data_IF_446325789547
#
_entry.id   IF_446325789547
#
_cell.length_a   1.000
_cell.length_b   1.000
_cell.length_c   1.000
_cell.angle_alpha   90.00
_cell.angle_beta   90.00
_cell.angle_gamma   90.00
#
_symmetry.space_group_name_H-M   'P 1'
#
loop_
_entity.id
_entity.type
_entity.pdbx_description
1 polymer ?
#
# COMPACT_ATOMS: atom_id res chain seq x y z
N UNK A 1 12.98 7.00 24.12
CA UNK A 1 10.90 7.41 24.49
C UNK A 1 10.56 6.31 24.41
N UNK A 2 10.44 5.74 25.35
CA UNK A 2 9.75 4.10 25.21
C UNK A 2 8.25 4.23 25.28
N UNK A 3 7.62 4.10 24.28
CA UNK A 3 5.65 4.03 24.12
C UNK A 3 5.53 2.55 23.64
N UNK A 4 4.68 2.04 24.75
CA UNK A 4 4.30 0.94 24.43
C UNK A 4 2.56 1.15 25.01
N UNK A 5 1.84 1.23 23.68
CA UNK A 5 0.53 1.04 23.97
C UNK A 5 -0.03 -0.34 22.79
N UNK A 6 -0.60 -1.17 23.99
CA UNK A 6 -1.27 -2.26 22.96
C UNK A 6 -2.74 -2.55 24.20
N UNK A 7 -3.66 -2.60 22.83
CA UNK A 7 -4.93 -3.25 23.50
C UNK A 7 -4.93 -5.00 22.77
N UNK A 8 -4.94 -6.12 23.80
CA UNK A 8 -4.95 -7.31 22.92
C UNK A 8 -6.16 -7.84 23.34
N UNK A 9 -7.06 -7.78 21.80
CA UNK A 9 -8.19 -8.82 21.81
C UNK A 9 -7.83 -10.02 21.75
N UNK A 10 -7.71 -10.83 22.64
CA UNK A 10 -7.33 -12.40 22.10
C UNK A 10 -9.19 -13.26 21.95
N UNK A 11 -10.02 -13.26 20.64
CA UNK A 11 -10.47 -13.76 20.48
C UNK A 11 -10.21 -15.26 20.77
N UNK A 12 -10.79 -15.51 22.47
CA UNK A 12 -10.66 -16.97 22.62
C UNK A 12 -11.97 -17.56 21.77
N UNK A 13 -12.30 -18.32 21.12
CA UNK A 13 -13.41 -18.91 20.40
C UNK A 13 -14.24 -19.38 21.79
N UNK A 14 -15.19 -19.68 22.12
CA UNK A 14 -15.89 -20.75 22.67
C UNK A 14 -15.91 -22.30 22.54
N UNK A 15 -14.97 -22.74 23.53
CA UNK A 15 -15.07 -24.16 22.96
C UNK A 15 -16.32 -24.98 22.36
N UNK A 16 -17.53 -24.41 22.35
CA UNK A 16 -18.67 -25.27 21.66
C UNK A 16 -19.42 -24.60 20.94
N UNK A 17 -18.89 -24.64 19.56
CA UNK A 17 -19.48 -25.44 17.98
C UNK A 17 -18.44 -25.71 17.41
N UNK A 18 -17.08 -26.32 17.69
CA UNK A 18 -16.32 -26.59 16.66
C UNK A 18 -16.62 -28.12 16.27
N UNK A 19 -18.02 -28.67 15.64
CA UNK A 19 -18.23 -29.29 14.63
C UNK A 19 -18.45 -29.51 13.17
N UNK A 20 -17.62 -28.20 13.08
CA UNK A 20 -18.08 -27.81 11.56
C UNK A 20 -15.92 -27.97 10.98
N UNK A 21 -15.43 -28.59 10.50
CA UNK A 21 -14.18 -28.24 10.01
C UNK A 21 -14.25 -26.95 8.97
N UNK A 22 -14.34 -26.23 9.89
CA UNK A 22 -13.76 -24.79 9.05
C UNK A 22 -12.26 -25.05 8.05
N UNK A 23 -13.11 -24.95 7.19
CA UNK A 23 -11.83 -24.78 5.95
C UNK A 23 -10.46 -23.69 6.50
N UNK A 24 -9.01 -24.41 6.36
CA UNK A 24 -8.28 -23.53 6.62
C UNK A 24 -7.72 -22.22 5.54
N UNK A 25 -8.36 -21.16 6.58
CA UNK A 25 -8.39 -20.02 5.08
C UNK A 25 -6.56 -19.86 5.26
N UNK A 26 -7.30 -19.70 3.81
CA UNK A 26 -6.04 -19.49 2.90
C UNK A 26 -5.61 -17.91 2.72
N UNK A 27 -4.75 -17.14 3.31
CA UNK A 27 -5.04 -16.02 3.33
C UNK A 27 -4.90 -15.50 1.71
N UNK A 28 -4.43 -15.78 0.83
CA UNK A 28 -4.21 -15.29 -0.36
C UNK A 28 -5.65 -15.43 -0.86
N UNK A 29 -6.26 -16.08 -1.02
CA UNK A 29 -7.50 -16.18 -1.43
C UNK A 29 -8.91 -16.26 -0.49
N UNK A 30 -8.79 -15.42 0.93
CA UNK A 30 -9.91 -15.52 1.87
C UNK A 30 -10.88 -14.75 1.56
N UNK A 31 -10.93 -13.82 0.40
CA UNK A 31 -12.17 -13.07 0.05
C UNK A 31 -12.90 -14.18 -0.73
N UNK A 32 -12.61 -15.05 -1.65
CA UNK A 32 -13.61 -15.90 -2.38
C UNK A 32 -13.49 -17.20 -1.59
N UNK A 33 -12.71 -17.46 -0.30
CA UNK A 33 -13.21 -18.84 0.65
C UNK A 33 -14.45 -18.01 1.24
N UNK A 34 -14.57 -17.06 1.46
CA UNK A 34 -15.39 -16.28 2.63
C UNK A 34 -16.48 -15.67 1.28
N UNK A 35 -16.83 -15.58 0.29
CA UNK A 35 -17.55 -15.15 -0.65
C UNK A 35 -19.50 -15.82 -0.29
N UNK A 36 -19.61 -16.76 0.06
CA UNK A 36 -20.91 -17.31 0.06
C UNK A 36 -21.49 -16.40 1.25
N UNK A 37 -20.51 -15.93 2.51
CA UNK A 37 -20.98 -14.95 3.57
C UNK A 37 -20.58 -13.36 3.36
N UNK A 38 -20.07 -12.58 2.70
CA UNK A 38 -19.31 -11.77 2.41
C UNK A 38 -20.36 -10.77 1.40
N UNK A 39 -20.14 -11.53 0.41
CA UNK A 39 -20.87 -11.67 -1.11
C UNK A 39 -21.88 -10.40 -1.15
N UNK A 40 -22.64 -10.55 0.04
CA UNK A 40 -23.77 -9.32 -0.32
C UNK A 40 -23.71 -8.69 0.57
N UNK A 41 -22.33 -8.12 1.36
CA UNK A 41 -22.23 -7.16 2.15
C UNK A 41 -21.27 -6.02 1.14
N UNK A 42 -21.44 -4.86 1.19
CA UNK A 42 -20.50 -3.17 1.18
C UNK A 42 -19.72 -3.78 1.30
N UNK A 43 -18.41 -3.03 0.50
CA UNK A 43 -16.91 -3.46 1.37
C UNK A 43 -16.52 -2.06 2.57
N UNK A 44 -17.54 -1.52 2.79
CA UNK A 44 -17.45 -0.81 4.37
C UNK A 44 -17.99 -1.47 5.04
N UNK A 45 -18.72 -2.65 4.90
CA UNK A 45 -19.51 -3.86 6.27
C UNK A 45 -18.77 -4.62 6.53
N UNK A 46 -17.59 -4.77 5.91
CA UNK A 46 -16.53 -5.65 6.36
C UNK A 46 -15.20 -4.94 6.79
N UNK A 47 -14.40 -5.82 7.45
CA UNK A 47 -13.13 -5.43 8.28
C UNK A 47 -11.73 -5.71 7.29
N UNK A 48 -10.99 -4.88 6.54
CA UNK A 48 -9.96 -5.33 6.05
C UNK A 48 -8.70 -5.00 6.25
N UNK A 49 -7.86 -6.27 6.29
CA UNK A 49 -6.56 -6.40 7.23
C UNK A 49 -5.81 -5.22 5.90
N UNK A 50 -5.16 -3.75 6.22
CA UNK A 50 -4.19 -3.14 5.43
C UNK A 50 -2.57 -2.61 6.17
N UNK A 51 -1.69 -2.14 5.15
CA UNK A 51 -0.49 -1.94 5.30
C UNK A 51 -0.31 -0.35 5.11
N UNK A 52 0.27 0.40 6.41
CA UNK A 52 0.58 1.89 6.50
C UNK A 52 1.92 1.91 6.35
N UNK A 53 2.23 2.70 5.48
CA UNK A 53 3.64 3.49 4.52
C UNK A 53 3.89 1.72 3.86
N UNK A 54 2.72 1.04 3.12
CA UNK A 54 2.98 -0.22 2.56
C UNK A 54 4.31 -0.34 1.51
N UNK A 55 4.75 0.33 0.66
CA UNK A 55 5.42 0.21 0.19
C UNK A 55 7.36 0.58 0.50
N UNK A 56 7.13 0.87 1.73
CA UNK A 56 8.39 1.49 2.33
C UNK A 56 9.16 0.14 3.49
N UNK A 57 9.38 -0.72 2.48
CA UNK A 57 10.06 -1.87 3.10
C UNK A 57 11.54 -1.94 2.58
N UNK A 58 11.88 -1.31 1.53
CA UNK A 58 13.08 -0.45 1.43
C UNK A 58 13.25 1.09 1.16
N UNK A 59 14.24 1.37 1.76
CA UNK A 59 13.70 2.80 1.73
C UNK A 59 15.68 3.40 1.20
N UNK A 60 15.86 3.99 -0.14
CA UNK A 60 17.53 4.17 -0.67
C UNK A 60 17.76 4.95 0.10
N UNK A 61 18.84 5.42 0.05
CA UNK A 61 19.76 6.84 0.56
C UNK A 61 19.83 7.99 -0.56
N UNK A 62 18.86 7.87 -1.29
CA UNK A 62 18.11 8.82 -3.06
C UNK A 62 17.36 9.72 -1.89
N UNK A 63 17.77 11.29 -1.93
CA UNK A 63 17.19 11.65 -1.18
C UNK A 63 16.34 12.71 -2.35
N UNK A 64 14.56 12.41 -1.71
CA UNK A 64 13.57 12.73 -2.84
C UNK A 64 14.24 14.22 -2.25
N UNK A 65 13.72 15.31 -3.46
CA UNK A 65 13.09 16.73 -3.43
C UNK A 65 11.64 16.90 -2.44
N UNK A 66 12.39 17.14 -1.92
CA UNK A 66 10.98 17.36 -0.37
C UNK A 66 9.79 18.66 -0.95
N UNK A 67 8.73 18.26 -0.27
CA UNK A 67 7.52 18.42 -1.13
C UNK A 67 6.78 19.94 -0.04
N UNK A 68 7.36 20.06 1.06
CA UNK A 68 6.62 21.06 1.67
C UNK A 68 7.24 22.44 1.70
N UNK A 69 8.30 22.89 1.18
CA UNK A 69 8.34 24.11 0.80
C UNK A 69 9.11 24.81 2.47
N UNK A 70 9.06 23.93 3.50
CA UNK A 70 9.71 24.10 5.13
C UNK A 70 11.30 23.61 4.39
N UNK A 71 12.04 24.58 5.09
CA UNK A 71 13.11 24.55 4.68
C UNK A 71 13.97 23.04 5.56
N UNK A 72 13.24 21.92 4.89
CA UNK A 72 13.86 20.53 5.25
C UNK A 72 15.30 20.64 4.42
N UNK A 73 15.45 21.40 2.85
CA UNK A 73 16.83 21.58 2.76
C UNK A 73 17.91 22.17 2.89
N UNK A 74 17.91 22.77 4.41
CA UNK A 74 18.71 23.06 4.66
C UNK A 74 18.82 21.65 5.66
N UNK A 75 18.45 21.09 6.42
CA UNK A 75 18.42 20.15 7.22
C UNK A 75 18.99 18.53 6.09
N UNK A 76 18.54 18.76 5.07
CA UNK A 76 18.84 17.58 3.91
C UNK A 76 20.76 17.96 3.70
N UNK A 77 20.92 19.00 3.95
CA UNK A 77 22.06 19.55 3.38
C UNK A 77 23.11 18.93 4.24
N UNK A 78 22.65 19.83 5.64
CA UNK A 78 22.88 19.28 6.96
C UNK A 78 23.47 17.87 7.23
N UNK A 79 22.21 16.62 6.74
CA UNK A 79 22.73 15.49 6.95
C UNK A 79 23.98 15.25 5.98
N UNK A 80 23.78 15.49 4.57
CA UNK A 80 24.84 15.40 3.85
C UNK A 80 26.17 15.74 4.48
N UNK A 81 26.44 17.01 4.97
CA UNK A 81 27.23 17.60 5.48
C UNK A 81 27.79 17.09 6.95
N UNK A 82 26.78 16.64 7.46
CA UNK A 82 27.26 15.34 8.82
C UNK A 82 27.74 14.17 8.84
N UNK A 83 27.24 13.68 7.25
CA UNK A 83 28.18 12.24 6.93
C UNK A 83 29.22 12.75 5.86
N UNK A 84 29.46 13.53 5.56
CA UNK A 84 30.81 14.21 5.48
C UNK A 84 32.14 14.28 6.53
N UNK A 85 30.86 14.15 7.35
CA UNK A 85 32.42 14.13 8.94
C UNK A 85 32.31 13.25 9.43
N UNK A 86 31.27 11.85 8.91
CA UNK A 86 31.84 10.68 9.60
C UNK A 86 30.67 10.24 10.17
N UNK A 87 29.33 11.16 10.23
CA UNK A 87 28.24 11.32 11.37
C UNK A 87 27.37 10.16 10.53
N UNK A 88 26.50 8.98 10.49
CA UNK A 88 26.12 7.77 9.94
C UNK A 88 24.72 8.08 10.27
N UNK A 89 23.93 9.85 9.96
CA UNK A 89 22.80 9.52 9.70
C UNK A 89 21.77 8.77 8.78
N UNK A 90 22.06 8.21 7.71
CA UNK A 90 21.57 7.42 6.71
C UNK A 90 21.24 5.83 7.45
N UNK A 91 22.01 5.45 8.43
CA UNK A 91 22.33 4.29 8.85
C UNK A 91 21.08 4.57 10.23
N UNK A 92 20.55 5.40 10.42
CA UNK A 92 19.38 6.29 11.81
C UNK A 92 17.91 6.29 10.54
N UNK A 93 17.99 7.09 9.76
CA UNK A 93 16.66 7.57 8.95
C UNK A 93 16.49 6.35 8.58
N UNK A 94 17.14 5.22 7.46
CA UNK A 94 16.61 4.36 7.26
C UNK A 94 15.93 3.24 7.94
N UNK A 95 15.76 2.76 9.09
CA UNK A 95 15.12 2.28 9.82
C UNK A 95 14.15 2.79 10.28
N UNK A 96 14.08 3.99 10.17
CA UNK A 96 13.03 4.68 11.27
C UNK A 96 11.98 4.95 10.18
N UNK A 97 12.10 5.12 8.66
CA UNK A 97 11.46 5.07 7.55
C UNK A 97 11.19 3.62 7.05
N UNK A 98 11.39 2.93 7.08
CA UNK A 98 11.04 1.84 6.81
C UNK A 98 9.61 0.95 7.88
N UNK A 99 8.76 0.77 7.56
CA UNK A 99 8.05 0.30 8.44
C UNK A 99 6.73 -1.03 7.60
N UNK A 100 7.39 -1.51 6.86
CA UNK A 100 7.12 -3.06 6.31
C UNK A 100 8.56 -3.75 5.83
N UNK A 101 8.28 -5.23 5.72
CA UNK A 101 9.30 -5.84 5.24
C UNK A 101 9.36 -6.84 4.37
N UNK A 102 7.95 -6.43 3.31
CA UNK A 102 7.99 -7.12 2.40
C UNK A 102 6.88 -6.92 1.36
N UNK A 103 7.30 -7.33 0.13
CA UNK A 103 6.77 -6.47 -0.84
C UNK A 103 5.19 -6.38 -1.05
N UNK A 104 4.89 -5.40 -1.99
CA UNK A 104 3.24 -5.51 -2.01
C UNK A 104 2.81 -6.33 -2.62
N UNK A 105 3.69 -7.46 -3.21
CA UNK A 105 2.65 -8.47 -3.91
C UNK A 105 2.37 -9.89 -2.31
N UNK A 106 3.91 -9.92 -1.88
CA UNK A 106 3.66 -10.53 -0.40
C UNK A 106 2.83 -10.46 0.74
N UNK A 107 2.76 -8.66 1.28
CA UNK A 107 1.57 -8.53 1.60
C UNK A 107 0.48 -8.86 1.07
N UNK A 108 -0.34 -8.97 -0.10
CA UNK A 108 -1.18 -9.15 -0.33
C UNK A 108 -1.17 -10.87 -0.45
N UNK A 109 -0.49 -11.78 -1.07
CA UNK A 109 -0.47 -13.22 -0.04
C UNK A 109 -0.91 -13.21 0.94
N UNK A 110 -0.56 -12.42 2.21
CA UNK A 110 -0.38 -12.47 3.03
C UNK A 110 -1.91 -11.87 3.68
N UNK A 111 -2.92 -11.65 2.86
CA UNK A 111 -4.30 -11.36 3.05
C UNK A 111 -4.33 -9.82 3.29
N UNK A 112 -3.28 -8.73 3.14
CA UNK A 112 -3.56 -7.29 2.85
C UNK A 112 -4.36 -7.05 1.70
N UNK A 113 -5.44 -5.88 2.44
CA UNK A 113 -6.23 -5.87 0.96
C UNK A 113 -6.41 -4.27 0.97
N UNK A 114 -5.85 -3.53 1.57
CA UNK A 114 -5.57 -1.98 2.00
C UNK A 114 -4.09 -1.55 1.90
N UNK A 115 -3.89 -0.91 1.08
CA UNK A 115 -2.17 -0.33 0.92
C UNK A 115 -2.16 0.90 1.33
N UNK A 116 -1.61 2.06 1.71
CA UNK A 116 -0.90 3.29 1.69
C UNK A 116 0.46 3.38 1.05
N UNK A 117 0.00 3.67 -0.48
CA UNK A 117 1.00 3.77 -0.95
C UNK A 117 1.31 5.75 -1.61
N UNK A 118 2.17 5.97 -0.29
CA UNK A 118 2.90 7.25 -0.81
C UNK A 118 4.18 7.24 -1.55
N UNK A 119 3.77 8.40 -2.40
CA UNK A 119 4.78 8.21 -3.66
C UNK A 119 5.42 9.99 -4.44
N UNK A 120 6.55 9.91 -4.12
CA UNK A 120 7.05 10.92 -4.42
C UNK A 120 7.07 11.20 -5.90
N UNK A 121 7.54 12.34 -6.77
CA UNK A 121 8.61 12.40 -7.85
C UNK A 121 9.44 13.57 -8.10
N UNK A 122 10.54 12.93 -8.43
CA UNK A 122 11.97 13.12 -8.49
C UNK A 122 12.46 14.32 -9.43
N UNK A 123 11.34 14.58 -10.34
CA UNK A 123 11.08 15.10 -11.42
C UNK A 123 11.41 14.14 -12.90
N UNK A 124 11.92 13.33 -12.84
CA UNK A 124 11.39 12.25 -13.83
C UNK A 124 10.71 11.29 -13.79
N UNK A 125 10.86 10.35 -12.68
CA UNK A 125 10.28 8.99 -12.19
C UNK A 125 9.32 9.09 -10.86
N UNK A 126 8.59 8.18 -10.70
CA UNK A 126 7.72 7.92 -9.73
C UNK A 126 8.10 7.14 -8.56
N UNK A 127 8.71 7.45 -6.98
CA UNK A 127 9.21 6.05 -6.28
C UNK A 127 7.77 6.22 -5.18
N UNK A 128 7.96 5.32 -4.42
CA UNK A 128 7.43 5.83 -2.94
C UNK A 128 8.22 6.12 -2.38
N UNK A 129 7.90 6.68 -0.96
CA UNK A 129 8.29 7.78 -0.61
C UNK A 129 8.11 7.60 1.39
N UNK A 130 8.91 7.79 2.19
CA UNK A 130 8.79 8.25 3.74
C UNK A 130 9.97 8.37 4.07
N UNK A 131 10.29 9.70 3.92
CA UNK A 131 11.39 10.71 4.62
C UNK A 131 12.80 10.90 3.37
N UNK A 132 13.08 8.91 2.68
CA UNK A 132 13.57 9.39 1.85
C UNK A 132 12.76 8.32 0.37
N UNK A 133 13.67 8.30 -0.68
CA UNK A 133 12.72 7.40 -1.51
C UNK A 133 13.14 6.21 -1.53
N UNK A 134 11.89 5.30 -2.16
CA UNK A 134 12.19 3.94 -1.81
C UNK A 134 12.26 3.20 -3.31
N UNK A 135 11.71 2.42 -3.80
CA UNK A 135 11.78 1.70 -5.36
C UNK A 135 10.33 2.23 -6.66
N UNK A 136 10.49 2.31 -7.42
CA UNK A 136 9.74 2.80 -8.54
C UNK A 136 8.19 2.73 -7.81
N UNK A 137 7.57 3.13 -8.05
CA UNK A 137 5.56 2.91 -8.05
C UNK A 137 5.55 1.93 -8.66
N UNK A 138 5.99 2.11 -10.40
CA UNK A 138 5.81 0.96 -10.90
C UNK A 138 6.24 -0.47 -10.64
N UNK A 139 7.47 -0.45 -9.92
CA UNK A 139 7.43 -1.46 -8.84
C UNK A 139 6.44 -2.32 -8.87
N UNK A 140 6.16 -1.75 -7.55
CA UNK A 140 5.05 -1.53 -6.57
C UNK A 140 3.69 -2.25 -7.08
N UNK A 141 3.50 -1.23 -8.00
CA UNK A 141 1.91 -1.40 -8.94
C UNK A 141 1.93 -2.54 -9.71
N UNK A 142 3.21 -3.61 -10.45
CA UNK A 142 3.49 -4.88 -10.70
C UNK A 142 3.17 -5.73 -9.89
N UNK A 143 3.47 -5.59 -8.91
CA UNK A 143 3.45 -6.45 -7.31
C UNK A 143 1.99 -6.61 -7.58
N UNK A 144 1.25 -5.23 -7.55
CA UNK A 144 -0.13 -5.74 -7.14
C UNK A 144 -0.86 -6.03 -8.57
N UNK A 145 -0.88 -5.73 -9.34
CA UNK A 145 -0.82 -6.55 -10.95
C UNK A 145 -1.06 -7.95 -11.09
N UNK A 146 0.34 -8.47 -10.61
CA UNK A 146 0.83 -9.87 -10.61
C UNK A 146 -0.45 -10.87 -9.39
N UNK A 147 -0.80 -10.30 -8.45
CA UNK A 147 -1.68 -10.42 -7.43
C UNK A 147 -2.89 -11.06 -8.34
N UNK A 148 -3.22 -10.08 -8.87
CA UNK A 148 -4.84 -9.81 -9.33
C UNK A 148 -4.95 -10.37 -10.62
N UNK A 149 -4.01 -10.62 -11.33
CA UNK A 149 -3.84 -11.98 -12.43
C UNK A 149 -4.21 -12.85 -12.03
N UNK A 150 -4.03 -13.90 -10.78
CA UNK A 150 -3.53 -14.85 -10.24
C UNK A 150 -4.75 -14.98 -9.01
N UNK A 151 -5.25 -14.05 -8.51
CA UNK A 151 -6.41 -14.15 -7.66
C UNK A 151 -7.71 -13.22 -7.93
N UNK A 152 -8.40 -13.54 -8.72
CA UNK A 152 -9.41 -13.04 -9.68
C UNK A 152 -10.46 -12.33 -8.95
N UNK A 153 -10.61 -13.34 -7.76
CA UNK A 153 -11.84 -13.07 -6.56
C UNK A 153 -11.43 -12.00 -5.90
N UNK A 154 -10.45 -11.61 -5.59
CA UNK A 154 -9.67 -10.47 -4.30
C UNK A 154 -9.73 -9.24 -4.83
N UNK A 155 -10.22 -8.09 -3.97
CA UNK A 155 -10.16 -6.70 -3.90
C UNK A 155 -9.51 -6.12 -3.61
N UNK A 156 -8.72 -4.88 -4.24
CA UNK A 156 -7.86 -4.35 -3.29
C UNK A 156 -8.20 -2.84 -3.56
N UNK A 157 -7.79 -2.32 -2.14
CA UNK A 157 -7.93 -0.72 -1.89
C UNK A 157 -6.49 -0.77 -1.79
N UNK A 158 -6.08 0.10 -3.14
CA UNK A 158 -4.96 1.04 -3.10
C UNK A 158 -5.69 2.59 -3.27
N UNK A 159 -4.53 3.15 -1.97
CA UNK A 159 -4.58 4.40 -1.76
C UNK A 159 -3.21 4.75 -2.46
N UNK A 160 -3.08 5.67 -3.43
CA UNK A 160 -1.60 6.81 -3.48
C UNK A 160 -2.18 8.04 -3.32
N UNK A 161 -0.91 8.34 -2.11
CA UNK A 161 -1.09 9.86 -1.64
C UNK A 161 -0.17 10.44 -0.92
N UNK A 162 -0.06 11.03 -0.28
CA UNK A 162 1.15 11.89 0.20
C UNK A 162 1.96 12.63 -0.52
N UNK A 163 1.48 12.94 -2.04
CA UNK A 163 2.65 13.33 -3.23
C UNK A 163 3.63 14.30 -2.68
N UNK A 164 4.69 13.70 -3.12
CA UNK A 164 6.45 14.48 -2.48
C UNK A 164 7.17 14.90 -3.80
N UNK A 165 7.23 16.24 -4.74
CA UNK A 165 8.26 16.82 -5.06
C UNK A 165 8.25 18.71 -4.90
N UNK A 166 9.69 18.95 -5.64
CA UNK A 166 9.69 20.20 -5.27
C UNK A 166 8.72 21.17 -5.83
N UNK A 167 8.11 20.50 -7.23
CA UNK A 167 7.65 21.58 -8.38
C UNK A 167 6.48 20.63 -8.90
N UNK A 168 5.36 19.78 -8.54
CA UNK A 168 4.58 19.24 -9.00
C UNK A 168 3.46 19.77 -9.50
N UNK A 169 3.57 18.94 -10.42
CA UNK A 169 2.29 19.82 -11.80
C UNK A 169 1.58 18.90 -12.49
N UNK A 170 0.68 19.57 -13.24
CA UNK A 170 -0.43 18.49 -13.62
C UNK A 170 -0.14 17.38 -14.44
N UNK A 171 0.74 17.84 -15.37
CA UNK A 171 1.33 16.92 -16.16
C UNK A 171 2.21 15.41 -15.36
N UNK A 172 2.55 15.68 -14.32
CA UNK A 172 3.24 14.94 -13.32
C UNK A 172 2.17 13.74 -13.06
N UNK A 173 1.29 14.22 -12.61
CA UNK A 173 0.14 13.69 -12.25
C UNK A 173 -0.49 13.08 -12.81
N UNK A 174 -0.58 13.69 -14.14
CA UNK A 174 -1.31 12.52 -15.36
C UNK A 174 -0.40 11.47 -15.83
N UNK A 175 0.65 11.80 -15.74
CA UNK A 175 1.65 10.86 -15.94
C UNK A 175 1.88 9.24 -14.60
N UNK A 176 1.48 9.88 -13.70
CA UNK A 176 1.32 9.10 -12.96
C UNK A 176 0.23 8.17 -12.47
N UNK A 177 -0.93 8.84 -13.00
CA UNK A 177 -2.54 8.29 -13.80
C UNK A 177 -1.86 7.57 -14.61
N UNK A 178 -1.24 7.65 -15.46
CA UNK A 178 -1.16 6.85 -17.00
C UNK A 178 -0.40 5.44 -16.29
N UNK A 179 0.29 5.26 -15.70
CA UNK A 179 1.20 4.54 -14.86
C UNK A 179 0.19 3.34 -14.64
N UNK A 180 -0.75 4.19 -13.75
CA UNK A 180 -2.15 3.76 -12.70
C UNK A 180 -3.12 2.77 -14.06
N UNK A 181 -3.16 3.28 -15.06
CA UNK A 181 -4.13 3.06 -15.62
C UNK A 181 -3.63 2.08 -16.52
N UNK A 182 -1.89 2.26 -17.40
CA UNK A 182 -1.59 0.98 -18.14
C UNK A 182 -1.58 -0.18 -17.29
N UNK A 183 -1.19 -0.17 -15.76
CA UNK A 183 -1.43 -1.27 -15.30
C UNK A 183 -2.16 -2.11 -14.91
N UNK A 184 -3.16 -1.57 -14.00
CA UNK A 184 -4.27 -1.71 -13.12
C UNK A 184 -5.50 -1.55 -14.09
N UNK A 185 -5.81 -1.00 -15.26
CA UNK A 185 -7.35 -0.98 -15.56
C UNK A 185 -8.09 -1.70 -16.01
N UNK A 186 -7.86 -2.65 -15.95
CA UNK A 186 -8.77 -4.16 -16.07
C UNK A 186 -9.29 -3.94 -15.07
N UNK A 187 -8.88 -4.14 -13.89
CA UNK A 187 -9.38 -4.01 -12.44
C UNK A 187 -9.95 -2.80 -11.55
N UNK A 188 -9.79 -1.98 -12.47
CA UNK A 188 -10.42 -0.58 -11.92
C UNK A 188 -11.91 -0.06 -11.80
N UNK A 189 -12.37 -0.51 -10.74
CA UNK A 189 -13.75 -0.16 -10.27
C UNK A 189 -14.31 1.40 -10.64
N UNK A 190 -14.99 2.17 -11.63
CA UNK A 190 -15.54 3.06 -11.77
C UNK A 190 -16.09 3.80 -10.80
N UNK A 191 -15.76 5.31 -10.20
CA UNK A 191 -16.43 5.93 -9.55
C UNK A 191 -17.74 6.00 -9.55
N UNK A 192 -18.47 5.54 -8.25
CA UNK A 192 -19.91 5.62 -8.36
C UNK A 192 -20.39 6.17 -7.30
N UNK A 193 -21.52 6.66 -7.23
CA UNK A 193 -22.63 7.25 -6.15
C UNK A 193 -23.07 5.66 -5.27
N UNK A 194 -23.58 5.07 -5.80
CA UNK A 194 -23.80 3.70 -5.09
C UNK A 194 -22.90 2.92 -4.50
N UNK A 195 -22.90 2.13 -3.19
CA UNK A 195 -22.17 1.53 -2.89
C UNK A 195 -22.46 0.33 -3.20
N UNK A 196 -21.91 -0.44 -3.77
CA UNK A 196 -22.01 -1.69 -4.31
C UNK A 196 -21.27 -2.65 -3.21
N UNK A 197 -22.08 -4.00 -3.80
CA UNK A 197 -21.80 -5.16 -2.69
C UNK A 197 -20.14 -5.94 -3.46
N UNK A 198 -19.07 -7.24 -2.67
CA UNK A 198 -18.35 -7.86 -3.18
C UNK A 198 -18.51 -8.14 -4.38
N UNK A 199 -19.74 -8.90 -4.62
CA UNK A 199 -20.34 -9.55 -5.63
C UNK A 199 -20.12 -8.63 -7.07
N UNK A 200 -21.20 -7.56 -6.77
CA UNK A 200 -21.53 -6.56 -7.79
C UNK A 200 -19.95 -5.97 -8.14
N UNK A 201 -18.61 -5.65 -7.49
CA UNK A 201 -16.94 -5.61 -7.71
C UNK A 201 -17.14 -6.58 -8.29
N UNK A 202 -17.01 -7.70 -8.66
CA UNK A 202 -16.34 -9.12 -9.15
C UNK A 202 -16.98 -8.77 -10.76
N UNK A 203 -18.72 -8.66 -11.00
CA UNK A 203 -19.31 -8.82 -12.26
C UNK A 203 -18.74 -7.81 -13.14
N UNK A 204 -18.42 -6.34 -12.87
CA UNK A 204 -17.81 -5.55 -13.50
C UNK A 204 -16.96 -5.92 -14.77
N UNK A 205 -15.83 -7.15 -14.31
CA UNK A 205 -15.44 -7.79 -15.12
C UNK A 205 -15.71 -9.21 -16.09
N UNK A 206 -16.87 -8.94 -16.03
CA UNK A 206 -17.64 -10.11 -16.85
C UNK A 206 -18.08 -9.28 -18.20
N UNK A 207 -18.55 -7.53 -17.75
CA UNK A 207 -18.92 -6.77 -19.02
C UNK A 207 -18.06 -5.81 -19.56
N UNK A 208 -16.58 -5.75 -19.52
CA UNK A 208 -16.08 -5.22 -20.79
C UNK A 208 -15.13 -6.03 -21.10
#
# INVERSE_FOLDING_TARGET
>A
MFWFLFLIFAFTQSPSLINAQSPQLNTSIWMEQLLPQIGNLHLYDITLPGTHDAASFIITSALSPDPAGDPLLDDIILFQIAEQFGIPVQDIIIPWAESQNRTLYEQALDGMRYFDLRAAFNGSDWFSYHFDLGLSIIEHLTGLQKFLQTHTSEILIIEVSHFAATNLTKDDLNGLRKIIMDLLSQWLYPRSDNFITINDCKKIKELL
#
